data_IF_133339356974
#
_entry.id   IF_133339356974
#
_cell.length_a   1.000
_cell.length_b   1.000
_cell.length_c   1.000
_cell.angle_alpha   90.00
_cell.angle_beta   90.00
_cell.angle_gamma   90.00
#
_symmetry.space_group_name_H-M   'P 1'
#
loop_
_entity.id
_entity.type
_entity.pdbx_description
1 polymer ?
#
# COMPACT_ATOMS: atom_id res chain seq x y z
N UNK A 1 -3.57 25.65 -2.49
CA UNK A 1 -4.80 26.48 -3.15
C UNK A 1 -6.19 25.38 -2.25
N UNK A 2 -7.59 25.82 -2.11
CA UNK A 2 -7.98 25.19 -1.31
C UNK A 2 -8.54 23.77 -1.58
N UNK A 3 -8.72 22.81 -1.16
CA UNK A 3 -9.16 21.53 -1.56
C UNK A 3 -10.42 20.83 -0.03
N UNK A 4 -11.30 20.77 -0.84
CA UNK A 4 -12.65 20.29 0.46
C UNK A 4 -12.83 18.99 0.16
N UNK A 5 -12.91 18.39 1.86
CA UNK A 5 -12.91 17.20 1.98
C UNK A 5 -13.94 16.57 1.92
N UNK A 6 -14.64 15.54 1.69
CA UNK A 6 -15.74 15.06 1.30
C UNK A 6 -15.48 13.36 2.19
N UNK A 7 -16.03 13.69 3.39
CA UNK A 7 -16.15 11.92 4.03
C UNK A 7 -17.29 10.99 3.57
N UNK A 8 -17.02 9.57 2.85
CA UNK A 8 -17.87 8.61 2.46
C UNK A 8 -17.29 7.60 3.31
N UNK A 9 -18.84 6.94 4.13
CA UNK A 9 -18.90 6.12 5.26
C UNK A 9 -18.23 4.56 4.03
N UNK A 10 -17.17 3.98 5.08
CA UNK A 10 -16.73 2.54 4.87
C UNK A 10 -18.02 1.87 4.67
N UNK A 11 -18.52 2.14 5.95
CA UNK A 11 -19.63 0.90 6.35
C UNK A 11 -20.92 1.38 6.64
N UNK A 12 -22.06 0.69 6.59
CA UNK A 12 -23.17 1.15 7.47
C UNK A 12 -23.45 1.62 8.32
N UNK A 13 -23.74 2.48 9.10
CA UNK A 13 -24.01 3.12 10.45
C UNK A 13 -22.41 3.25 10.98
N UNK A 14 -21.71 3.86 9.60
CA UNK A 14 -20.94 4.63 10.37
C UNK A 14 -20.81 6.16 11.70
N UNK A 15 -20.32 5.73 13.01
CA UNK A 15 -20.42 6.53 13.91
C UNK A 15 -19.13 7.19 14.26
N UNK A 16 -17.77 6.57 13.99
CA UNK A 16 -16.29 7.44 14.43
C UNK A 16 -15.89 7.95 12.88
N UNK A 17 -14.80 8.47 13.22
CA UNK A 17 -14.35 9.19 12.31
C UNK A 17 -12.96 7.96 11.60
N UNK A 18 -13.19 7.30 11.85
CA UNK A 18 -12.03 5.76 11.50
C UNK A 18 -13.14 5.51 10.50
N UNK A 19 -13.97 5.57 10.71
CA UNK A 19 -15.17 4.69 10.01
C UNK A 19 -15.37 5.36 8.30
N UNK A 20 -14.70 6.87 7.90
CA UNK A 20 -15.19 7.22 6.82
C UNK A 20 -13.78 7.64 6.23
N UNK A 21 -13.52 7.70 4.76
CA UNK A 21 -12.44 7.96 3.98
C UNK A 21 -12.76 9.28 3.25
N UNK A 22 -11.67 10.23 3.64
CA UNK A 22 -11.26 11.55 3.14
C UNK A 22 -11.24 11.70 1.74
N UNK A 23 -12.30 11.93 1.11
CA UNK A 23 -12.08 12.40 -0.54
C UNK A 23 -11.71 13.91 -0.42
N UNK A 24 -10.14 13.73 -1.10
CA UNK A 24 -10.02 15.26 -1.69
C UNK A 24 -10.89 15.50 -3.39
N UNK A 25 -11.87 16.48 -2.96
CA UNK A 25 -12.00 17.87 -4.20
C UNK A 25 -11.50 18.39 -4.29
N UNK A 26 -10.64 18.51 -5.62
CA UNK A 26 -9.81 19.10 -5.81
C UNK A 26 -10.37 20.48 -7.09
N UNK A 27 -9.87 21.46 -6.99
CA UNK A 27 -9.76 22.09 -7.82
C UNK A 27 -9.49 22.23 -9.72
N UNK A 28 -10.62 22.46 -10.12
CA UNK A 28 -9.88 21.83 -11.92
C UNK A 28 -8.76 21.97 -12.53
N UNK A 29 -8.16 23.15 -12.29
CA UNK A 29 -6.87 23.89 -13.27
C UNK A 29 -5.53 22.79 -12.43
N UNK A 30 -6.12 22.52 -10.83
CA UNK A 30 -4.93 21.86 -10.18
C UNK A 30 -5.28 20.29 -10.80
N UNK A 31 -6.23 19.71 -10.83
CA UNK A 31 -6.36 18.15 -11.17
C UNK A 31 -5.68 18.34 -12.68
N UNK A 32 -6.42 19.15 -13.31
CA UNK A 32 -5.40 18.93 -14.81
C UNK A 32 -3.89 18.67 -15.02
N UNK A 33 -3.17 20.36 -13.70
CA UNK A 33 -1.82 19.96 -13.96
C UNK A 33 -1.29 18.65 -13.24
N UNK A 34 -2.10 18.23 -12.07
CA UNK A 34 -1.66 17.20 -11.21
C UNK A 34 -2.28 15.68 -12.17
N UNK A 35 -2.88 15.92 -13.27
CA UNK A 35 -2.71 14.93 -14.30
C UNK A 35 -1.81 14.99 -15.26
N UNK A 36 -1.17 16.18 -15.68
CA UNK A 36 -0.12 16.41 -16.38
C UNK A 36 1.31 15.69 -15.75
N UNK A 37 1.25 15.82 -14.60
CA UNK A 37 2.69 15.42 -14.05
C UNK A 37 2.47 14.09 -13.69
N UNK A 38 1.19 13.44 -13.39
CA UNK A 38 1.08 11.63 -12.83
C UNK A 38 1.47 11.10 -14.52
N UNK A 39 0.76 11.65 -15.34
CA UNK A 39 1.02 11.01 -16.97
C UNK A 39 2.60 11.73 -17.43
N UNK A 40 3.27 11.84 -16.57
CA UNK A 40 4.63 11.95 -17.01
C UNK A 40 5.33 10.95 -16.29
N UNK A 41 5.04 11.31 -14.92
CA UNK A 41 5.69 10.06 -13.57
C UNK A 41 5.24 8.40 -14.46
N UNK A 42 4.32 8.29 -14.96
CA UNK A 42 3.76 6.74 -15.49
C UNK A 42 4.68 6.57 -16.35
N UNK A 43 5.44 7.17 -17.41
CA UNK A 43 6.33 6.84 -18.25
C UNK A 43 7.60 6.41 -18.04
N UNK A 44 7.85 6.74 -16.56
CA UNK A 44 9.32 6.18 -15.72
C UNK A 44 9.14 5.66 -14.96
N UNK A 45 8.23 5.40 -14.33
CA UNK A 45 7.40 4.41 -13.01
C UNK A 45 8.31 2.67 -12.49
N UNK A 46 8.15 2.48 -14.47
CA UNK A 46 8.42 0.78 -14.62
C UNK A 46 10.05 1.07 -14.44
N UNK A 47 10.74 1.78 -14.72
CA UNK A 47 12.39 1.87 -14.53
C UNK A 47 13.08 1.97 -12.92
N UNK A 48 12.05 2.61 -12.02
CA UNK A 48 12.57 3.36 -11.36
C UNK A 48 11.66 2.23 -9.52
N UNK A 49 10.69 1.62 -9.86
CA UNK A 49 10.15 0.51 -9.37
C UNK A 49 10.33 -0.63 -9.30
N UNK A 50 10.44 -1.56 -8.64
CA UNK A 50 10.40 -3.02 -8.10
C UNK A 50 9.88 -3.68 -9.77
N UNK A 51 10.28 -4.76 -10.36
CA UNK A 51 9.50 -5.93 -11.58
C UNK A 51 8.61 -6.41 -10.16
N UNK A 52 8.58 -5.87 -9.14
CA UNK A 52 7.25 -7.08 -8.06
C UNK A 52 6.04 -5.84 -8.02
N UNK A 53 6.06 -4.53 -8.31
CA UNK A 53 5.32 -4.39 -8.02
C UNK A 53 4.11 -3.88 -9.22
N UNK A 54 3.16 -4.30 -8.55
CA UNK A 54 2.35 -4.53 -10.05
C UNK A 54 1.24 -3.42 -9.85
N UNK A 55 1.08 -2.67 -8.96
CA UNK A 55 -0.11 -1.33 -9.19
C UNK A 55 0.78 -0.26 -9.47
N UNK A 56 -0.72 0.75 -10.52
CA UNK A 56 -0.57 1.77 -11.41
C UNK A 56 0.94 2.01 -12.07
N UNK A 57 1.82 0.90 -12.66
CA UNK A 57 2.59 0.58 -13.23
C UNK A 57 1.62 0.43 -14.85
N UNK A 58 2.08 0.56 -15.85
CA UNK A 58 2.15 0.32 -17.20
C UNK A 58 2.28 -0.91 -17.67
N UNK A 59 1.43 -1.94 -18.52
CA UNK A 59 1.57 -3.02 -18.89
C UNK A 59 0.87 -3.84 -17.76
N UNK A 60 1.28 -3.99 -16.60
CA UNK A 60 0.69 -4.74 -15.59
C UNK A 60 -0.69 -4.64 -15.12
N UNK A 61 -1.90 -5.69 -15.42
CA UNK A 61 -3.25 -5.23 -14.65
C UNK A 61 -3.23 -6.19 -13.13
N UNK A 62 -4.16 -5.74 -12.26
CA UNK A 62 -4.24 -5.97 -10.81
C UNK A 62 -4.38 -7.66 -10.35
N UNK A 63 -4.79 -8.04 -11.72
CA UNK A 63 -5.14 -9.18 -11.64
C UNK A 63 -3.79 -10.33 -12.13
N UNK A 64 -2.73 -10.18 -12.65
CA UNK A 64 -1.36 -10.37 -12.82
C UNK A 64 -0.87 -10.71 -11.19
N UNK A 65 -1.35 -9.80 -10.21
CA UNK A 65 -0.33 -9.87 -8.92
C UNK A 65 -1.55 -11.28 -8.23
N UNK A 66 -2.50 -11.80 -8.58
CA UNK A 66 -3.44 -12.34 -8.11
C UNK A 66 -3.13 -14.04 -8.47
N UNK A 67 -2.60 -13.49 -9.89
CA UNK A 67 -2.57 -15.00 -11.09
C UNK A 67 -1.03 -15.30 -10.43
N UNK A 68 0.09 -14.08 -10.39
CA UNK A 68 1.58 -15.06 -9.64
C UNK A 68 1.66 -15.63 -8.19
N UNK A 69 0.73 -14.84 -7.37
CA UNK A 69 0.86 -14.94 -6.26
C UNK A 69 -0.08 -16.90 -5.97
N UNK A 70 -1.27 -17.32 -6.68
CA UNK A 70 -1.31 -18.11 -7.11
C UNK A 70 -0.82 -19.30 -7.31
N UNK A 71 0.00 -18.73 -8.65
CA UNK A 71 1.25 -20.03 -8.76
C UNK A 71 2.37 -19.84 -8.08
N UNK A 72 2.82 -18.95 -7.51
CA UNK A 72 3.65 -19.52 -6.17
C UNK A 72 3.21 -20.51 -5.53
N UNK A 73 2.02 -20.00 -4.72
CA UNK A 73 1.43 -21.01 -3.51
C UNK A 73 1.67 -22.17 -4.24
N UNK A 74 0.21 -22.55 -5.47
CA UNK A 74 0.60 -24.11 -6.10
C UNK A 74 2.09 -24.53 -6.55
N UNK A 75 3.12 -23.99 -6.43
CA UNK A 75 4.28 -24.20 -7.14
C UNK A 75 4.89 -24.86 -5.56
N UNK A 76 4.82 -24.27 -4.44
CA UNK A 76 5.55 -24.34 -2.99
C UNK A 76 4.33 -25.99 -2.71
N UNK A 77 3.08 -25.86 -2.70
CA UNK A 77 2.51 -27.13 -2.88
C UNK A 77 2.64 -28.16 -3.76
N UNK A 78 3.16 -27.90 -4.80
CA UNK A 78 3.67 -29.14 -6.05
C UNK A 78 5.02 -29.72 -5.18
N UNK A 79 6.27 -29.10 -5.07
CA UNK A 79 7.25 -29.47 -4.26
C UNK A 79 6.98 -29.75 -2.71
N UNK A 80 6.24 -29.67 -1.98
CA UNK A 80 5.99 -29.48 -0.56
C UNK A 80 7.34 -29.08 0.25
N UNK A 81 7.42 -27.92 -0.17
CA UNK A 81 8.47 -27.03 0.33
C UNK A 81 7.29 -25.97 1.37
N UNK A 82 7.94 -25.80 2.66
CA UNK A 82 7.31 -24.55 3.45
C UNK A 82 7.53 -23.68 3.34
N UNK A 83 6.29 -22.85 3.49
CA UNK A 83 6.55 -21.40 2.99
C UNK A 83 5.72 -20.43 3.97
N UNK A 84 6.06 -18.81 3.64
CA UNK A 84 5.22 -17.64 4.68
C UNK A 84 4.73 -16.88 3.26
N UNK A 85 3.70 -16.95 3.53
CA UNK A 85 2.36 -15.17 2.81
C UNK A 85 2.56 -14.71 4.21
N UNK A 86 3.01 -13.21 3.93
CA UNK A 86 2.81 -12.03 4.83
C UNK A 86 2.09 -10.80 3.63
N UNK A 87 0.92 -10.92 4.39
CA UNK A 87 -0.32 -10.19 4.01
C UNK A 87 -0.37 -8.41 4.81
N UNK A 88 0.41 -7.90 4.56
CA UNK A 88 0.54 -6.75 5.17
C UNK A 88 -0.85 -5.60 4.60
N UNK A 89 -1.34 -4.82 6.05
CA UNK A 89 -1.89 -3.65 5.66
C UNK A 89 -1.27 -2.24 6.12
N UNK A 90 -1.52 -1.24 5.47
CA UNK A 90 -1.19 0.07 5.92
C UNK A 90 -2.12 0.65 6.58
N UNK A 91 -2.01 1.62 8.06
CA UNK A 91 -3.02 2.48 8.42
C UNK A 91 -3.07 3.88 7.51
N UNK A 92 -4.20 3.61 6.88
CA UNK A 92 -4.50 5.79 6.75
C UNK A 92 -3.18 5.98 5.41
N UNK A 93 -2.69 5.26 4.18
CA UNK A 93 -1.89 5.30 3.60
C UNK A 93 -1.19 6.26 3.15
N UNK A 94 -2.39 6.73 2.67
CA UNK A 94 -2.15 7.90 1.87
C UNK A 94 -2.57 9.06 2.98
N UNK A 95 -2.97 9.05 4.07
CA UNK A 95 -3.07 10.74 5.06
C UNK A 95 -1.60 10.82 6.05
N UNK A 96 -0.60 9.53 5.97
CA UNK A 96 0.19 9.48 6.84
C UNK A 96 1.76 9.58 6.48
N UNK A 97 1.88 8.98 5.27
CA UNK A 97 3.32 9.59 4.58
C UNK A 97 3.94 10.89 4.56
N UNK A 98 5.26 10.63 5.15
CA UNK A 98 6.49 11.83 5.73
C UNK A 98 6.33 12.79 4.53
N UNK A 99 6.49 13.88 4.30
CA UNK A 99 6.56 14.29 2.98
C UNK A 99 8.37 14.82 2.87
N UNK A 100 9.09 14.61 3.83
CA UNK A 100 10.34 14.84 3.79
C UNK A 100 10.91 13.22 3.51
N UNK A 101 10.49 12.88 3.89
CA UNK A 101 10.71 11.16 3.77
C UNK A 101 10.76 11.22 2.29
N UNK A 102 9.14 11.36 1.40
CA UNK A 102 9.27 11.32 -0.04
C UNK A 102 10.43 11.96 -0.71
N UNK A 103 10.41 13.12 -0.37
CA UNK A 103 11.06 14.03 -0.99
C UNK A 103 12.90 13.76 -0.81
N UNK A 104 13.05 12.89 -0.09
CA UNK A 104 14.66 12.23 -0.06
C UNK A 104 14.30 10.87 -0.94
N UNK A 105 13.09 10.05 -0.98
CA UNK A 105 13.12 8.84 -1.84
C UNK A 105 13.31 9.32 -3.66
N UNK A 106 12.75 10.73 -3.79
CA UNK A 106 12.69 11.20 -4.97
C UNK A 106 14.29 11.86 -5.59
N UNK A 107 14.67 12.43 -4.48
CA UNK A 107 16.07 12.52 -4.52
C UNK A 107 17.16 11.38 -4.93
N UNK A 108 16.94 10.04 -4.36
CA UNK A 108 17.70 8.80 -4.47
C UNK A 108 17.38 8.36 -5.73
N UNK A 109 16.10 8.68 -5.92
CA UNK A 109 15.64 8.20 -7.39
C UNK A 109 16.32 8.84 -8.55
N UNK A 110 16.87 9.41 -8.22
CA UNK A 110 17.71 10.51 -9.37
C UNK A 110 16.46 11.67 -10.02
N UNK A 111 15.47 11.92 -9.51
CA UNK A 111 14.82 13.30 -10.02
C UNK A 111 14.75 14.70 -9.59
N UNK A 112 15.22 15.29 -11.16
CA UNK A 112 15.96 16.57 -11.06
C UNK A 112 14.90 17.38 -10.03
N UNK A 113 16.05 18.69 -9.46
CA UNK A 113 15.35 19.66 -8.81
C UNK A 113 13.79 20.20 -9.14
N UNK A 114 14.19 20.65 -10.36
CA UNK A 114 12.80 21.24 -11.22
C UNK A 114 11.52 20.62 -11.00
N UNK A 115 12.01 18.87 -10.28
CA UNK A 115 10.51 18.20 -10.93
C UNK A 115 9.88 18.20 -9.51
N UNK A 116 11.06 17.97 -8.32
CA UNK A 116 11.16 18.07 -7.10
C UNK A 116 10.36 19.23 -6.68
N UNK A 117 10.87 20.19 -6.76
CA UNK A 117 9.74 21.72 -6.51
C UNK A 117 8.56 21.58 -6.56
N UNK A 118 8.38 20.52 -7.90
CA UNK A 118 6.86 20.86 -8.29
C UNK A 118 6.03 19.68 -7.54
N UNK A 119 6.81 18.90 -7.16
CA UNK A 119 6.15 17.93 -6.07
C UNK A 119 5.83 18.43 -4.72
N UNK A 120 6.78 19.10 -4.56
CA UNK A 120 6.51 19.66 -3.32
C UNK A 120 5.72 20.80 -3.10
N UNK A 121 5.35 21.52 -4.21
CA UNK A 121 4.59 22.86 -4.27
C UNK A 121 3.06 21.59 -4.42
N UNK A 122 2.99 21.12 -4.67
CA UNK A 122 1.66 19.91 -5.15
C UNK A 122 1.50 19.86 -3.44
N UNK A 123 2.14 19.27 -3.20
CA UNK A 123 2.01 18.52 -1.42
C UNK A 123 1.52 19.61 -0.43
N UNK A 124 2.73 20.49 -0.62
CA UNK A 124 3.02 21.17 0.97
C UNK A 124 1.95 22.39 0.50
N UNK A 125 1.26 23.11 -0.45
CA UNK A 125 0.80 24.17 -0.77
C UNK A 125 -1.15 24.05 -0.39
N UNK A 126 -1.25 22.96 -0.44
CA UNK A 126 -3.11 22.60 0.02
C UNK A 126 -3.38 23.03 1.70
N UNK A 127 -4.34 23.72 1.38
CA UNK A 127 -5.03 23.97 2.42
C UNK A 127 -6.67 22.95 2.15
N UNK A 128 -7.02 22.30 3.55
CA UNK A 128 -8.43 21.57 3.48
C UNK A 128 -9.20 22.31 4.25
N UNK A 129 -10.68 22.02 3.35
CA UNK A 129 -11.92 22.33 4.79
C UNK A 129 -12.88 20.88 4.33
N UNK A 130 -13.30 21.07 5.37
CA UNK A 130 -14.36 19.93 5.71
C UNK A 130 -15.69 20.01 5.13
N UNK A 131 -16.32 19.51 4.01
CA UNK A 131 -17.68 19.68 3.85
C UNK A 131 -18.47 19.00 4.97
N UNK A 132 -19.32 20.01 5.61
CA UNK A 132 -20.49 19.33 6.34
C UNK A 132 -21.77 20.11 5.76
N UNK A 133 -22.57 18.93 5.06
CA UNK A 133 -23.69 18.96 4.37
C UNK A 133 -23.68 19.60 3.89
N UNK A 134 -22.35 19.71 2.67
CA UNK A 134 -22.07 20.94 1.54
C UNK A 134 -21.58 21.84 1.75
N UNK A 135 -21.58 21.91 3.11
CA UNK A 135 -20.73 23.83 3.51
C UNK A 135 -19.43 23.87 4.02
N UNK A 136 -18.50 24.26 3.28
CA UNK A 136 -17.42 24.08 4.11
C UNK A 136 -16.89 24.83 5.53
N UNK A 137 -16.42 24.25 6.25
CA UNK A 137 -16.45 24.21 7.57
C UNK A 137 -14.84 24.08 7.97
N UNK A 138 -14.28 25.27 8.17
CA UNK A 138 -12.46 25.68 8.68
C UNK A 138 -11.68 25.69 7.25
N UNK A 139 -11.22 26.09 7.60
CA UNK A 139 -9.44 25.69 6.64
C UNK A 139 -8.56 25.21 7.86
N UNK A 140 -7.92 24.23 7.66
CA UNK A 140 -6.19 23.32 8.27
C UNK A 140 -5.30 23.21 7.31
N UNK A 141 -4.14 23.49 7.64
CA UNK A 141 -2.95 23.44 6.89
C UNK A 141 -2.73 21.95 6.97
N UNK A 142 -2.06 21.24 5.97
CA UNK A 142 -1.33 20.01 6.15
C UNK A 142 0.01 19.95 6.16
N UNK A 143 0.39 18.55 6.77
CA UNK A 143 2.14 18.76 7.36
C UNK A 143 2.64 17.15 6.83
N UNK A 144 1.88 16.24 6.26
CA UNK A 144 1.93 14.73 5.68
C UNK A 144 1.06 14.20 5.01
N UNK A 145 1.10 13.25 4.48
CA UNK A 145 0.10 12.64 3.49
C UNK A 145 -0.09 13.53 2.49
N UNK A 146 -0.83 12.64 1.22
CA UNK A 146 -0.82 12.52 -0.15
C UNK A 146 -2.36 12.72 -0.08
N UNK A 147 -3.38 13.40 -1.32
CA UNK A 147 -4.76 13.68 -1.12
C UNK A 147 -5.38 12.41 -1.62
N UNK A 148 -6.41 11.83 -1.26
CA UNK A 148 -6.99 10.54 -1.90
C UNK A 148 -7.97 11.32 -3.08
N UNK A 149 -8.07 11.11 -4.25
CA UNK A 149 -8.88 11.76 -4.84
C UNK A 149 -7.24 12.31 -6.69
N UNK A 150 -6.49 12.81 -5.97
CA UNK A 150 -5.54 12.95 -6.97
C UNK A 150 -4.78 12.41 -7.66
N UNK A 151 -4.71 12.76 -9.20
CA UNK A 151 -4.39 11.62 -10.11
C UNK A 151 -3.16 11.14 -9.95
N UNK A 152 -2.47 12.19 -8.66
CA UNK A 152 -0.75 11.83 -8.69
C UNK A 152 -0.47 10.93 -7.36
N UNK A 153 -1.39 11.82 -6.49
CA UNK A 153 -1.32 10.77 -5.38
C UNK A 153 -0.52 9.33 -5.37
N UNK A 154 -1.28 8.26 -6.43
CA UNK A 154 -1.50 7.05 -6.06
C UNK A 154 0.14 6.52 -6.24
N UNK A 155 1.16 7.19 -7.77
CA UNK A 155 2.11 7.18 -8.27
C UNK A 155 3.31 7.52 -6.91
N UNK A 156 3.25 8.85 -6.31
CA UNK A 156 4.03 9.30 -5.91
C UNK A 156 3.72 8.34 -4.10
N UNK A 157 2.85 7.82 -3.57
CA UNK A 157 2.65 6.25 -2.57
C UNK A 157 3.61 5.12 -3.01
N UNK A 158 3.34 4.54 -4.26
CA UNK A 158 4.17 3.16 -4.94
C UNK A 158 5.55 3.71 -4.95
N UNK A 159 5.91 4.94 -4.96
CA UNK A 159 7.48 5.34 -4.83
C UNK A 159 7.85 5.36 -3.57
N UNK A 160 7.37 5.67 -2.62
CA UNK A 160 7.43 5.59 -1.22
C UNK A 160 7.35 4.16 -0.54
N UNK A 161 6.64 3.28 -1.17
CA UNK A 161 6.09 2.08 -0.71
C UNK A 161 7.69 1.21 -1.29
N UNK A 162 8.18 1.81 -2.32
CA UNK A 162 9.51 0.84 -3.25
C UNK A 162 10.24 0.68 -2.14
N UNK A 163 11.36 1.67 -0.91
CA UNK A 163 11.81 1.88 -0.32
C UNK A 163 11.68 0.49 0.67
N UNK A 164 10.02 0.11 1.23
CA UNK A 164 9.59 -0.87 2.12
C UNK A 164 10.01 -2.27 1.00
N UNK A 165 10.05 -2.18 -0.37
CA UNK A 165 10.11 -3.33 -1.32
C UNK A 165 11.62 -3.53 -0.90
N UNK A 166 12.45 -2.32 -1.17
CA UNK A 166 14.21 -2.12 -1.08
C UNK A 166 14.61 -3.13 0.37
N UNK A 167 14.23 -2.76 1.10
CA UNK A 167 14.53 -2.96 3.00
C UNK A 167 14.27 -4.42 2.85
N UNK A 168 13.26 -5.20 2.45
CA UNK A 168 12.93 -6.37 2.24
C UNK A 168 13.98 -7.07 1.83
N UNK A 169 14.05 -7.18 0.49
CA UNK A 169 15.08 -7.72 -0.09
C UNK A 169 16.49 -7.45 0.36
N UNK A 170 17.18 -5.86 1.00
CA UNK A 170 18.48 -5.84 1.53
C UNK A 170 18.40 -6.64 2.80
N UNK A 171 17.13 -7.43 3.65
CA UNK A 171 17.18 -8.21 4.67
C UNK A 171 17.36 -9.65 4.08
N UNK A 172 17.04 -9.96 3.09
CA UNK A 172 17.15 -11.02 2.66
C UNK A 172 18.59 -11.19 2.16
N UNK A 173 19.00 -10.21 1.05
CA UNK A 173 20.61 -10.17 0.74
C UNK A 173 21.09 -10.87 1.91
N UNK A 174 21.02 -9.86 2.98
CA UNK A 174 22.08 -10.01 4.33
C UNK A 174 21.40 -10.91 5.25
N UNK A 175 20.68 -11.99 4.46
CA UNK A 175 20.76 -13.32 5.74
C UNK A 175 19.78 -13.26 6.38
N UNK A 176 19.41 -11.85 7.05
CA UNK A 176 18.13 -11.54 7.88
C UNK A 176 17.21 -12.54 7.85
N UNK A 177 16.42 -12.60 6.51
CA UNK A 177 15.23 -13.47 6.03
C UNK A 177 15.85 -14.30 5.45
N UNK A 178 15.64 -15.62 5.36
CA UNK A 178 15.78 -16.74 4.90
C UNK A 178 15.09 -17.61 4.94
N UNK A 179 14.13 -18.60 3.58
CA UNK A 179 13.08 -19.63 3.80
C UNK A 179 12.61 -19.98 5.14
N UNK A 180 11.49 -19.42 5.60
CA UNK A 180 10.98 -19.65 7.29
C UNK A 180 11.97 -20.17 8.52
N UNK A 181 13.12 -18.97 8.12
CA UNK A 181 13.50 -18.79 9.94
C UNK A 181 13.67 -16.62 10.00
N UNK A 182 12.80 -16.46 10.05
CA UNK A 182 12.58 -14.72 11.07
C UNK A 182 13.38 -15.11 12.72
N UNK A 183 14.91 -14.84 11.89
CA UNK A 183 16.09 -14.50 13.46
C UNK A 183 15.12 -12.92 13.66
N UNK A 184 14.97 -12.69 14.85
CA UNK A 184 13.99 -11.67 15.44
C UNK A 184 14.20 -10.10 15.03
N UNK A 185 13.84 -9.31 15.69
CA UNK A 185 13.24 -8.02 15.84
C UNK A 185 12.88 -7.41 14.44
N UNK A 186 11.52 -6.88 14.29
CA UNK A 186 10.99 -6.53 13.00
C UNK A 186 11.56 -4.97 13.04
N UNK A 187 13.02 -5.05 12.89
CA UNK A 187 13.86 -4.06 12.24
C UNK A 187 13.32 -3.06 10.61
N UNK A 188 13.05 -4.01 9.98
CA UNK A 188 12.24 -3.56 8.47
C UNK A 188 10.97 -2.79 8.85
N UNK A 189 10.08 -3.25 9.84
CA UNK A 189 8.96 -2.72 9.97
C UNK A 189 9.63 -0.94 10.61
N UNK A 190 10.38 -1.46 11.70
CA UNK A 190 10.19 -0.13 12.82
C UNK A 190 11.09 0.96 12.14
N UNK A 191 12.25 0.56 10.93
CA UNK A 191 13.32 1.02 10.29
C UNK A 191 12.22 2.10 9.11
N UNK A 192 11.17 1.23 8.42
CA UNK A 192 10.18 1.50 7.63
C UNK A 192 9.09 2.81 7.92
N UNK A 193 8.96 2.07 9.10
CA UNK A 193 7.68 2.98 10.23
C UNK A 193 8.44 4.27 10.40
N UNK A 194 9.52 4.45 11.28
CA UNK A 194 10.18 5.90 12.00
C UNK A 194 10.54 6.99 10.32
N UNK A 195 11.18 6.17 9.27
CA UNK A 195 11.61 6.96 8.24
C UNK A 195 10.27 7.29 7.21
N UNK A 196 9.24 6.61 7.14
CA UNK A 196 8.31 7.22 6.03
C UNK A 196 7.05 7.58 6.94
N UNK A 197 6.88 7.79 8.27
CA UNK A 197 6.04 7.70 9.17
C UNK A 197 4.27 7.22 8.79
N UNK A 198 4.40 6.11 8.20
CA UNK A 198 3.51 5.19 7.86
C UNK A 198 3.41 4.18 8.98
N UNK A 199 2.39 3.59 9.41
CA UNK A 199 2.55 2.15 10.08
C UNK A 199 1.56 1.18 9.50
N UNK A 200 2.14 -0.08 9.88
CA UNK A 200 1.46 -1.09 9.64
C UNK A 200 0.38 -1.43 10.63
N UNK A 201 -0.68 -1.57 9.79
CA UNK A 201 -2.18 -2.49 10.44
C UNK A 201 -2.07 -4.15 11.16
N UNK A 202 -0.94 -4.16 11.75
CA UNK A 202 -0.65 -5.87 12.40
C UNK A 202 -2.10 -6.10 12.95
N UNK A 203 -3.08 -5.52 13.24
CA UNK A 203 -4.59 -6.02 13.55
C UNK A 203 -5.03 -6.62 12.30
N UNK A 204 -4.76 -5.98 11.15
CA UNK A 204 -5.13 -6.26 10.05
C UNK A 204 -4.24 -7.17 8.85
N UNK A 205 -3.12 -7.03 9.18
CA UNK A 205 -2.14 -7.88 8.95
C UNK A 205 -2.25 -9.38 8.96
N UNK A 206 -1.84 -10.38 8.12
CA UNK A 206 -2.06 -11.60 8.26
C UNK A 206 -0.74 -12.77 7.98
N UNK A 207 -0.73 -13.05 8.72
CA UNK A 207 0.46 -14.69 8.57
C UNK A 207 0.00 -15.63 7.67
N UNK A 208 0.12 -16.38 6.70
CA UNK A 208 -0.65 -17.49 6.23
C UNK A 208 0.87 -18.23 5.71
N UNK A 209 1.00 -19.55 6.38
CA UNK A 209 1.39 -20.76 6.41
C UNK A 209 1.41 -21.85 5.26
N UNK A 210 2.55 -22.10 4.64
CA UNK A 210 1.78 -23.03 3.32
C UNK A 210 2.97 -24.40 3.61
N UNK A 211 1.70 -25.33 3.91
CA UNK A 211 2.79 -26.50 4.73
C UNK A 211 2.41 -26.43 6.42
N UNK A 212 3.15 -27.35 6.90
CA UNK A 212 3.65 -27.91 8.34
C UNK A 212 4.39 -26.57 8.89
N UNK A 213 4.15 -25.60 9.77
CA UNK A 213 5.17 -24.43 10.25
C UNK A 213 4.97 -24.28 12.01
N UNK A 214 5.73 -25.33 12.45
CA UNK A 214 5.77 -24.91 14.06
C UNK A 214 5.76 -24.23 14.68
N UNK A 215 6.14 -23.06 14.09
CA UNK A 215 6.32 -21.86 15.37
C UNK A 215 5.44 -20.62 14.84
N UNK A 216 4.31 -21.41 14.03
CA UNK A 216 3.67 -19.86 13.35
C UNK A 216 2.96 -19.30 14.50
N UNK A 217 2.36 -19.84 15.39
CA UNK A 217 1.67 -19.15 16.72
C UNK A 217 2.76 -17.91 17.08
N UNK A 218 4.08 -18.35 17.37
CA UNK A 218 5.18 -17.60 18.04
C UNK A 218 5.43 -16.31 17.27
N UNK A 219 5.77 -16.89 15.77
CA UNK A 219 5.71 -15.67 14.99
C UNK A 219 4.93 -14.69 14.71
N UNK A 220 3.58 -15.13 14.65
CA UNK A 220 2.26 -14.68 15.05
C UNK A 220 2.31 -13.30 15.84
N UNK A 221 2.60 -13.71 17.11
CA UNK A 221 2.47 -13.21 18.40
C UNK A 221 3.65 -11.81 18.38
N UNK A 222 5.10 -12.60 17.85
CA UNK A 222 6.29 -11.41 17.43
C UNK A 222 6.27 -10.44 16.68
N UNK A 223 5.17 -10.64 16.09
CA UNK A 223 5.03 -9.81 14.45
C UNK A 223 4.00 -9.32 14.62
N UNK A 224 3.07 -9.52 16.06
CA UNK A 224 2.14 -8.44 16.47
C UNK A 224 0.93 -8.81 15.76
N UNK A 225 0.67 -9.80 15.12
CA UNK A 225 -0.05 -10.16 13.64
C UNK A 225 -0.91 -11.25 13.54
N UNK A 226 -2.36 -11.72 12.96
CA UNK A 226 -3.12 -13.38 12.94
C UNK A 226 -2.55 -14.21 12.25
N UNK A 227 -2.88 -15.22 12.46
CA UNK A 227 -2.76 -16.00 11.45
C UNK A 227 -3.67 -16.50 10.81
N UNK A 228 -3.82 -16.65 9.54
CA UNK A 228 -4.70 -17.18 8.75
C UNK A 228 -4.29 -18.28 8.04
N UNK A 229 -5.49 -18.80 7.21
CA UNK A 229 -5.43 -20.16 6.43
C UNK A 229 -5.54 -19.77 4.95
N UNK A 230 -5.19 -20.87 3.84
CA UNK A 230 -5.74 -20.51 2.49
C UNK A 230 -6.73 -21.89 3.01
N UNK A 231 -8.01 -21.27 1.39
CA UNK A 231 -7.98 -20.41 0.66
C UNK A 231 -8.52 -18.94 1.32
N UNK A 232 -7.96 -17.70 0.66
CA UNK A 232 -8.35 -16.06 1.08
C UNK A 232 -8.03 -15.15 -0.03
N UNK A 233 -9.03 -14.26 0.20
CA UNK A 233 -9.27 -13.24 -0.48
C UNK A 233 -8.23 -12.41 -0.47
N UNK A 234 -7.53 -12.08 -2.05
CA UNK A 234 -6.76 -10.83 -2.27
C UNK A 234 -7.47 -10.35 -3.67
N UNK A 235 -7.00 -8.90 -3.80
CA UNK A 235 -7.38 -8.30 -4.85
C UNK A 235 -9.11 -8.40 -5.53
N UNK A 236 -9.76 -8.68 -4.58
CA UNK A 236 -10.88 -9.46 -5.33
C UNK A 236 -11.03 -11.16 -5.73
N UNK A 237 -9.66 -11.63 -5.61
CA UNK A 237 -9.83 -12.61 -6.17
C UNK A 237 -9.05 -14.00 -5.16
N UNK A 238 -10.09 -15.85 -5.30
CA UNK A 238 -9.15 -16.14 -3.95
C UNK A 238 -7.85 -16.18 -4.71
N UNK A 239 -6.75 -16.55 -3.39
CA UNK A 239 -5.64 -17.08 -3.12
C UNK A 239 -5.79 -18.62 -2.47
N UNK A 240 -5.32 -19.99 -3.20
CA UNK A 240 -4.60 -21.05 -2.65
C UNK A 240 -6.02 -21.75 -2.98
N UNK A 241 -7.22 -21.25 -3.68
CA UNK A 241 -8.19 -22.40 -4.30
C UNK A 241 -7.91 -23.09 -4.82
N UNK A 242 -8.00 -24.59 -4.65
CA UNK A 242 -7.48 -26.08 -5.92
C UNK A 242 -8.59 -25.43 -7.57
N UNK A 243 -8.30 -25.52 -8.31
CA UNK A 243 -8.13 -25.33 -9.65
C UNK A 243 -9.08 -26.19 -9.83
N UNK A 244 -9.67 -27.64 -9.02
CA UNK A 244 -11.01 -28.28 -9.30
C UNK A 244 -12.16 -27.68 -8.11
N UNK A 245 -12.47 -26.78 -7.81
CA UNK A 245 -13.53 -26.19 -7.00
C UNK A 245 -14.48 -25.34 -7.83
N UNK A 246 -14.63 -25.39 -8.96
CA UNK A 246 -15.47 -24.55 -9.84
C UNK A 246 -16.52 -25.31 -9.80
N UNK A 247 -17.43 -25.23 -8.68
CA UNK A 247 -18.39 -25.63 -8.85
C UNK A 247 -19.38 -24.48 -7.12
N UNK A 248 -19.21 -23.80 -6.98
CA UNK A 248 -20.05 -22.52 -6.37
C UNK A 248 -20.79 -21.30 -6.75
N UNK A 249 -21.88 -22.28 -7.35
CA UNK A 249 -22.60 -20.93 -7.92
C UNK A 249 -22.74 -19.99 -7.93
N UNK A 250 -23.06 -18.94 -8.46
CA UNK A 250 -23.80 -17.43 -8.49
C UNK A 250 -25.12 -17.76 -7.58
N UNK A 251 -24.88 -17.90 -6.48
CA UNK A 251 -26.52 -17.90 -5.89
C UNK A 251 -26.57 -16.72 -5.58
N UNK A 252 -27.53 -15.48 -5.98
CA UNK A 252 -27.84 -14.19 -5.73
C UNK A 252 -28.69 -14.21 -4.57
N UNK A 253 -28.60 -12.74 -4.08
CA UNK A 253 -29.38 -13.07 -3.38
C UNK A 253 -28.69 -11.23 -2.42
#
# INVERSE_FOLDING_TARGET
MSTFLVLIPKKGGAKDLGDFRPISLLGGLYKLLAKVLANRLKKVLEKVVSGDQNAFVRGKQILDASLIANEVIDFWHKRKEKGLICKLDIEKAYDSINWNFLMKVLLKMGFGSRWMEWIWWCISTAKFSVLVNGVPAGFFPNSKGLRQGDPLSPYLFVLGMEVLSTLIRRAVDGGFLSGCRLQGRGGVELIFEASSGLRINLAKSVLIPIGEIEEIEEMAVELGCKVGSLPTVYLGLPLGAHHKAISVGWGGR
#
